data_IF_691611923753
#
_entry.id   IF_691611923753
#
_cell.length_a   1.000
_cell.length_b   1.000
_cell.length_c   1.000
_cell.angle_alpha   90.00
_cell.angle_beta   90.00
_cell.angle_gamma   90.00
#
_symmetry.space_group_name_H-M   'P 1'
#
loop_
_entity.id
_entity.type
_entity.pdbx_description
1 polymer ?
#
# COMPACT_ATOMS: atom_id res chain seq x y z
N UNK A 1 7.37 13.24 -14.13
CA UNK A 1 8.20 12.98 -13.15
C UNK A 1 7.46 13.45 -11.59
N UNK A 2 7.77 13.77 -10.53
CA UNK A 2 7.27 14.21 -9.45
C UNK A 2 7.05 15.24 -9.09
N UNK A 3 7.83 16.40 -10.50
CA UNK A 3 7.82 17.59 -10.47
C UNK A 3 6.78 18.25 -11.36
N UNK A 4 5.99 17.33 -11.99
CA UNK A 4 4.78 17.31 -13.20
C UNK A 4 3.59 17.06 -12.48
N UNK A 5 3.50 15.70 -12.07
CA UNK A 5 2.51 15.16 -11.75
C UNK A 5 1.71 15.11 -10.31
N UNK A 6 2.91 15.24 -9.66
CA UNK A 6 2.96 15.46 -8.00
C UNK A 6 1.66 17.02 -7.86
N UNK A 7 2.07 17.95 -8.05
CA UNK A 7 1.28 19.02 -8.05
C UNK A 7 -0.40 18.67 -8.73
N UNK A 8 -0.56 17.89 -9.26
CA UNK A 8 -2.12 17.62 -9.58
C UNK A 8 -2.54 16.60 -8.29
N UNK A 9 -1.96 15.70 -7.94
CA UNK A 9 -1.80 15.11 -6.79
C UNK A 9 -2.44 15.59 -6.05
N UNK A 10 -0.99 16.13 -5.45
CA UNK A 10 -1.24 16.89 -4.36
C UNK A 10 -1.20 18.55 -3.88
N UNK A 11 -2.33 18.76 -4.76
CA UNK A 11 -3.17 20.10 -4.90
C UNK A 11 -3.09 21.31 -3.72
N UNK A 12 -2.74 20.79 -2.93
CA UNK A 12 -2.26 21.25 -1.25
C UNK A 12 -0.53 21.91 -0.88
N UNK A 13 -0.58 21.56 -1.88
CA UNK A 13 1.56 21.46 -1.78
C UNK A 13 1.85 22.85 -2.64
N UNK A 14 2.90 23.94 -1.68
CA UNK A 14 3.41 24.62 -2.82
C UNK A 14 4.66 24.11 -3.92
N UNK A 15 4.10 24.81 -4.65
CA UNK A 15 4.90 24.38 -6.42
C UNK A 15 6.02 24.21 -6.08
N UNK A 16 6.82 24.97 -5.53
CA UNK A 16 8.58 25.27 -5.26
C UNK A 16 9.11 23.52 -4.27
N UNK A 17 7.79 23.21 -3.35
CA UNK A 17 8.21 22.22 -3.01
C UNK A 17 8.41 20.71 -3.46
N UNK A 18 7.72 20.93 -5.06
CA UNK A 18 7.80 19.48 -5.57
C UNK A 18 9.85 19.29 -6.40
N UNK A 19 10.19 20.25 -6.69
CA UNK A 19 11.53 19.78 -7.15
C UNK A 19 12.71 20.29 -6.40
N UNK A 20 12.30 19.92 -4.85
CA UNK A 20 13.43 20.47 -3.73
C UNK A 20 13.03 18.74 -3.03
N UNK A 21 11.89 18.22 -3.37
CA UNK A 21 11.58 17.10 -2.26
C UNK A 21 11.42 15.86 -3.78
N UNK A 22 12.09 15.77 -4.75
CA UNK A 22 12.43 14.36 -5.77
C UNK A 22 12.59 13.54 -5.00
N UNK A 23 13.90 13.40 -4.40
CA UNK A 23 14.91 12.57 -3.66
C UNK A 23 13.65 11.79 -2.88
N UNK A 24 13.29 12.61 -1.93
CA UNK A 24 12.68 12.23 -1.13
C UNK A 24 11.30 11.56 -1.21
N UNK A 25 10.70 12.09 -2.38
CA UNK A 25 9.26 11.11 -3.13
C UNK A 25 9.41 10.26 -3.71
N UNK A 26 11.42 9.74 -4.53
CA UNK A 26 11.59 8.64 -4.99
C UNK A 26 11.58 7.37 -3.99
N UNK A 27 12.35 7.75 -2.37
CA UNK A 27 12.10 7.14 -1.47
C UNK A 27 11.30 6.66 -1.04
N UNK A 28 10.12 7.25 -0.81
CA UNK A 28 8.70 7.41 -0.43
C UNK A 28 8.32 6.11 -1.56
N UNK A 29 8.75 6.40 -2.98
CA UNK A 29 8.21 5.51 -3.98
C UNK A 29 8.98 4.10 -3.10
N UNK A 30 9.79 3.72 -2.89
CA UNK A 30 11.01 2.29 -2.68
C UNK A 30 10.33 1.92 -1.76
N UNK A 31 10.24 2.02 -0.46
CA UNK A 31 9.82 1.81 -0.14
C UNK A 31 8.05 1.03 -0.11
N UNK A 32 6.91 1.73 -0.74
CA UNK A 32 6.15 1.30 -1.34
C UNK A 32 6.10 0.02 -2.33
N UNK A 33 7.49 0.23 -2.98
CA UNK A 33 7.73 -1.07 -3.93
C UNK A 33 8.48 -2.51 -2.71
N UNK A 34 8.33 -1.99 -1.90
CA UNK A 34 9.20 -3.26 -1.17
C UNK A 34 7.82 -3.81 -0.52
N UNK A 35 6.53 -3.01 -0.04
CA UNK A 35 5.47 -3.45 0.04
C UNK A 35 4.88 -4.37 -1.35
N UNK A 36 4.85 -4.12 -2.32
CA UNK A 36 4.32 -4.81 -3.11
C UNK A 36 5.02 -5.70 -3.86
N UNK A 37 6.65 -5.57 -3.54
CA UNK A 37 7.51 -6.91 -3.67
C UNK A 37 7.08 -8.15 -2.48
N UNK A 38 7.07 -7.78 -1.55
CA UNK A 38 6.28 -8.31 -0.32
C UNK A 38 4.71 -9.28 -0.58
N UNK A 39 3.95 -8.72 -0.96
CA UNK A 39 3.06 -9.33 -1.52
C UNK A 39 3.11 -10.23 -2.59
N UNK A 40 3.64 -9.87 -3.86
CA UNK A 40 3.69 -10.61 -4.95
C UNK A 40 4.77 -12.14 -4.52
N UNK A 41 5.50 -12.03 -3.66
CA UNK A 41 6.58 -13.01 -2.65
C UNK A 41 5.04 -13.64 -1.96
N UNK A 42 4.77 -13.22 -1.36
CA UNK A 42 3.44 -13.73 -0.86
C UNK A 42 2.68 -15.05 -1.19
N UNK A 43 2.52 -14.59 -2.84
CA UNK A 43 1.58 -15.62 -3.70
C UNK A 43 2.63 -16.96 -4.40
N UNK A 44 4.01 -16.83 -3.82
CA UNK A 44 4.60 -17.88 -4.46
C UNK A 44 5.30 -18.78 -3.18
N UNK A 45 4.74 -18.77 -2.36
CA UNK A 45 5.16 -19.34 -0.83
C UNK A 45 4.40 -20.04 -1.00
N UNK A 46 4.55 -21.73 -1.21
CA UNK A 46 4.02 -23.22 -1.18
C UNK A 46 3.42 -23.38 -0.09
N UNK A 47 3.48 -23.13 1.33
CA UNK A 47 3.18 -23.48 2.67
C UNK A 47 1.44 -22.72 2.71
N UNK A 48 0.99 -23.10 2.53
CA UNK A 48 -0.52 -22.51 2.68
C UNK A 48 -0.88 -21.10 4.01
N UNK A 49 0.11 -21.83 5.53
CA UNK A 49 0.37 -20.64 6.77
C UNK A 49 0.53 -19.23 6.55
N UNK A 50 2.15 -19.93 6.06
CA UNK A 50 2.93 -18.55 5.78
C UNK A 50 3.02 -17.87 4.55
N UNK A 51 2.09 -18.73 3.44
CA UNK A 51 1.35 -17.78 2.40
C UNK A 51 0.19 -16.68 2.88
N UNK A 52 -0.47 -17.21 3.66
CA UNK A 52 -1.09 -16.37 4.77
C UNK A 52 -0.93 -15.37 5.49
N UNK A 53 -0.09 -15.52 6.37
CA UNK A 53 0.51 -14.77 7.55
C UNK A 53 1.36 -13.32 6.97
N UNK A 54 2.67 -13.86 5.48
CA UNK A 54 2.96 -13.05 4.95
C UNK A 54 2.06 -12.17 4.20
N UNK A 55 0.70 -12.80 3.39
CA UNK A 55 -0.57 -12.05 2.82
C UNK A 55 -0.52 -10.83 3.40
N UNK A 56 -1.10 -11.08 4.59
CA UNK A 56 -2.23 -10.70 5.50
C UNK A 56 -0.88 -9.71 6.40
N UNK A 57 0.43 -9.91 6.89
CA UNK A 57 1.51 -9.03 7.42
C UNK A 57 1.55 -7.62 6.39
N UNK A 58 2.42 -7.73 5.04
CA UNK A 58 2.41 -6.69 4.19
C UNK A 58 0.74 -5.73 3.96
N UNK A 59 -0.41 -6.72 3.92
CA UNK A 59 -1.85 -6.12 3.50
C UNK A 59 -1.47 -5.45 5.08
N UNK A 60 -1.99 -5.18 5.90
CA UNK A 60 -1.87 -4.55 7.24
C UNK A 60 -0.81 -3.42 7.24
N UNK A 61 0.16 -3.65 6.55
CA UNK A 61 1.34 -2.23 6.59
C UNK A 61 0.90 -1.55 5.67
N UNK A 62 0.25 -1.82 4.79
CA UNK A 62 -0.23 -1.19 3.50
C UNK A 62 -1.63 -0.62 4.14
N UNK A 63 -2.55 -0.74 5.17
CA UNK A 63 -3.47 -0.88 5.58
C UNK A 63 -3.31 0.77 6.48
N UNK A 64 -2.38 0.38 7.20
CA UNK A 64 -1.97 1.62 8.05
C UNK A 64 -1.33 2.39 7.74
N UNK A 65 -0.70 2.45 6.49
CA UNK A 65 0.26 3.39 6.17
C UNK A 65 -0.75 4.37 5.57
N UNK A 66 -2.00 3.61 4.40
CA UNK A 66 -2.85 4.08 3.74
C UNK A 66 -3.53 5.55 4.70
N UNK A 67 -3.75 4.78 6.03
CA UNK A 67 -4.57 5.30 7.31
C UNK A 67 -3.75 7.08 7.55
N UNK A 68 -2.70 6.57 7.94
CA UNK A 68 -1.72 7.51 8.48
C UNK A 68 -1.49 8.38 7.10
N UNK A 69 -0.83 8.24 5.73
CA UNK A 69 -1.26 8.93 4.67
C UNK A 69 -2.32 10.01 4.58
N UNK A 70 -3.58 9.43 4.79
CA UNK A 70 -4.76 10.11 4.78
C UNK A 70 -5.47 10.64 5.81
N UNK A 71 -4.37 10.82 6.47
CA UNK A 71 -4.77 12.03 7.89
C UNK A 71 -3.42 12.76 7.37
N UNK A 72 -2.43 12.38 7.72
CA UNK A 72 -1.43 13.59 6.98
C UNK A 72 -1.08 14.10 6.07
N UNK A 73 -1.74 13.76 4.53
CA UNK A 73 -0.95 13.86 3.38
C UNK A 73 -2.81 14.51 2.50
N UNK A 74 -3.48 13.16 2.43
CA UNK A 74 -4.66 13.59 1.84
C UNK A 74 -5.65 13.01 1.85
N UNK A 75 -6.82 12.87 2.02
CA UNK A 75 -7.37 12.12 2.18
C UNK A 75 -7.93 10.99 1.16
N UNK A 76 -7.43 11.11 -0.79
CA UNK A 76 -7.63 10.58 -1.45
C UNK A 76 -6.78 8.74 -1.03
N UNK A 77 -5.93 8.81 -0.43
CA UNK A 77 -4.91 8.32 0.12
C UNK A 77 -5.95 6.70 0.51
N UNK A 78 -6.91 6.92 1.47
CA UNK A 78 -7.86 6.50 2.26
C UNK A 78 -8.39 5.37 0.66
N UNK A 79 -8.96 5.83 -0.16
CA UNK A 79 -9.42 5.10 -1.39
C UNK A 79 -8.57 4.48 -2.06
N UNK A 80 -7.12 4.85 -2.66
CA UNK A 80 -6.61 4.90 -2.83
C UNK A 80 -5.94 3.17 -2.74
N UNK A 81 -5.51 3.28 -1.13
CA UNK A 81 -4.56 2.44 -0.08
C UNK A 81 -5.39 1.47 0.43
N UNK A 82 -5.92 2.10 1.15
CA UNK A 82 -6.49 1.78 2.65
C UNK A 82 -7.83 0.90 2.00
N UNK A 83 -8.60 1.30 1.16
CA UNK A 83 -10.07 0.55 0.48
C UNK A 83 -9.62 -0.19 0.56
N UNK A 84 -8.73 -0.56 -0.53
CA UNK A 84 -8.02 -2.00 -1.36
C UNK A 84 -7.70 -2.87 -1.04
N UNK A 85 -6.87 -2.49 0.16
CA UNK A 85 -5.96 -3.17 1.60
C UNK A 85 -7.25 -3.78 2.47
N UNK A 86 -8.04 -2.85 3.10
CA UNK A 86 -9.10 -3.89 3.75
C UNK A 86 -9.55 -4.97 3.17
N UNK A 87 -10.28 -4.80 1.59
CA UNK A 87 -10.98 -5.79 0.58
C UNK A 87 -10.25 -6.73 0.49
N UNK A 88 -8.28 -6.76 0.31
CA UNK A 88 -7.59 -7.39 -0.01
C UNK A 88 -7.59 -8.71 1.30
N UNK A 89 -7.68 -7.68 2.54
CA UNK A 89 -7.77 -8.88 3.53
C UNK A 89 -8.84 -9.29 3.83
N UNK A 90 -10.09 -8.63 3.69
CA UNK A 90 -11.68 -9.37 3.62
C UNK A 90 -11.65 -10.79 2.67
N UNK A 91 -11.16 -11.09 1.24
CA UNK A 91 -11.22 -11.88 0.78
C UNK A 91 -10.21 -12.73 1.14
N UNK A 92 -8.95 -12.24 1.59
CA UNK A 92 -7.74 -13.29 2.17
C UNK A 92 -8.31 -14.50 3.33
N UNK A 93 -9.26 -13.67 4.27
CA UNK A 93 -9.73 -14.26 5.31
C UNK A 93 -10.68 -15.38 4.57
N UNK A 94 -11.67 -14.56 3.61
CA UNK A 94 -12.80 -15.44 3.28
C UNK A 94 -12.22 -17.02 2.70
N UNK A 95 -11.02 -16.99 1.75
CA UNK A 95 -10.78 -18.05 0.69
C UNK A 95 -9.96 -18.55 1.71
N UNK A 96 -9.22 -18.16 2.94
CA UNK A 96 -9.01 -19.49 4.18
C UNK A 96 -9.61 -20.20 4.15
N UNK A 97 -11.39 -19.10 5.14
CA UNK A 97 -11.93 -20.37 5.39
C UNK A 97 -12.63 -21.38 4.37
N UNK A 98 -12.85 -20.98 3.55
CA UNK A 98 -12.98 -21.98 2.50
C UNK A 98 -11.99 -23.12 2.52
N UNK A 99 -10.27 -22.91 2.30
CA UNK A 99 -9.54 -24.02 2.31
C UNK A 99 -9.90 -24.83 3.15
N UNK A 100 -10.13 -24.09 4.75
CA UNK A 100 -10.46 -24.94 5.90
C UNK A 100 -11.46 -25.94 6.42
N UNK A 101 -12.65 -25.39 4.91
CA UNK A 101 -13.71 -26.37 4.97
C UNK A 101 -13.78 -27.50 4.08
N UNK A 102 -12.91 -27.77 3.07
CA UNK A 102 -13.13 -28.41 1.92
C UNK A 102 -12.17 -29.58 2.06
#
# INVERSE_FOLDING_TARGET
SWTTRGPKVFTSFPKELFDQTVNMAANQGIYNAFLAVGLVWSLLIKDKKWQFNVAMCFLLFVAVAGVFGAVTVTAKILVIQTIPALIALALLFLGRKTADNA
#
